data_IF_971717441068
#
_entry.id   IF_971717441068
#
_cell.length_a   1.000
_cell.length_b   1.000
_cell.length_c   1.000
_cell.angle_alpha   90.00
_cell.angle_beta   90.00
_cell.angle_gamma   90.00
#
_symmetry.space_group_name_H-M   'P 1'
#
loop_
_entity.id
_entity.type
_entity.pdbx_description
1 polymer ?
#
# COMPACT_ATOMS: atom_id res chain seq x y z
N UNK A 1 -0.87 -2.09 -14.50
CA UNK A 1 -0.64 -1.82 -13.04
C UNK A 1 -0.83 -0.95 -12.32
N UNK A 2 -1.85 -0.59 -11.51
CA UNK A 2 -2.24 0.72 -10.69
C UNK A 2 -1.54 0.54 -9.86
N UNK A 3 -0.96 1.78 -9.41
CA UNK A 3 -0.72 1.94 -8.21
C UNK A 3 -0.97 3.07 -7.44
N UNK A 4 -0.89 3.02 -5.83
CA UNK A 4 -2.31 3.83 -5.48
C UNK A 4 -1.90 3.61 -3.82
N UNK A 5 -2.15 5.28 -3.35
CA UNK A 5 -1.37 5.52 -2.04
C UNK A 5 -2.90 5.41 -1.15
N UNK A 6 -2.92 4.69 -0.45
CA UNK A 6 -4.14 4.34 0.61
C UNK A 6 -3.75 4.99 2.21
N UNK A 7 -4.88 5.90 2.96
CA UNK A 7 -4.65 6.54 3.86
C UNK A 7 -5.45 5.22 4.60
N UNK A 8 -5.02 4.73 5.93
CA UNK A 8 -5.74 3.82 6.92
C UNK A 8 -5.72 4.65 7.98
N UNK A 9 -7.25 4.98 8.21
CA UNK A 9 -7.20 5.23 9.83
C UNK A 9 -7.31 4.69 10.89
N UNK A 10 -6.54 5.23 11.92
CA UNK A 10 -6.71 4.21 13.12
C UNK A 10 -8.41 4.97 13.36
N UNK A 11 -8.49 3.99 14.80
CA UNK A 11 -9.74 4.30 15.59
C UNK A 11 -10.03 5.78 15.96
N UNK A 12 -10.92 6.40 15.43
CA UNK A 12 -11.08 8.23 15.68
C UNK A 12 -10.46 8.98 15.17
N UNK A 13 -9.37 8.74 14.20
CA UNK A 13 -9.12 9.47 13.42
C UNK A 13 -9.63 10.35 12.15
N UNK A 14 -9.42 11.45 12.45
CA UNK A 14 -10.18 12.41 11.17
C UNK A 14 -9.50 12.12 9.60
N UNK A 15 -10.40 12.11 8.72
CA UNK A 15 -10.53 12.00 7.52
C UNK A 15 -9.18 13.00 6.96
N UNK A 16 -9.50 14.36 7.24
CA UNK A 16 -8.86 15.71 6.86
C UNK A 16 -7.44 15.53 7.80
N UNK A 17 -6.95 15.08 8.46
CA UNK A 17 -6.13 14.51 9.35
C UNK A 17 -5.45 13.78 8.19
N UNK A 18 -5.68 12.95 8.11
CA UNK A 18 -5.27 11.12 7.18
C UNK A 18 -4.74 12.07 5.70
N UNK A 19 -5.73 12.37 4.85
CA UNK A 19 -5.69 13.53 3.81
C UNK A 19 -4.71 14.50 3.79
N UNK A 20 -4.70 14.88 5.01
CA UNK A 20 -3.65 16.09 4.95
C UNK A 20 -1.84 14.90 4.98
N UNK A 21 -1.90 14.31 5.55
CA UNK A 21 -1.00 13.51 6.08
C UNK A 21 -0.28 12.66 4.71
N UNK A 22 -1.39 12.23 3.98
CA UNK A 22 -0.85 11.78 2.94
C UNK A 22 -0.65 12.57 1.60
N UNK A 23 -1.09 14.01 1.23
CA UNK A 23 -1.22 14.97 0.40
C UNK A 23 0.84 15.48 1.02
N UNK A 24 1.42 15.28 2.21
CA UNK A 24 2.39 15.92 2.45
C UNK A 24 3.17 15.02 1.09
N UNK A 25 3.27 14.03 1.16
CA UNK A 25 4.35 13.09 0.21
C UNK A 25 3.63 13.57 -1.52
N UNK A 26 4.87 13.88 -2.07
CA UNK A 26 4.38 14.33 -3.45
C UNK A 26 4.36 13.14 -4.54
N UNK A 27 3.74 11.66 -3.90
CA UNK A 27 3.16 10.82 -5.11
C UNK A 27 2.72 11.43 -6.17
N UNK A 28 2.96 10.84 -7.12
CA UNK A 28 1.98 11.12 -8.37
C UNK A 28 0.96 10.20 -8.30
N UNK A 29 0.92 9.02 -7.42
CA UNK A 29 0.21 7.91 -7.47
C UNK A 29 -1.36 8.68 -7.08
N UNK A 30 -2.58 7.97 -7.63
CA UNK A 30 -4.06 8.39 -6.99
C UNK A 30 -3.66 8.34 -5.51
N UNK A 31 -4.28 9.09 -4.62
CA UNK A 31 -4.20 9.25 -3.30
C UNK A 31 -6.07 9.01 -2.73
N UNK A 32 -6.21 7.71 -2.21
CA UNK A 32 -7.46 7.13 -1.89
C UNK A 32 -7.64 7.43 -0.13
N UNK A 33 -8.55 7.56 0.26
CA UNK A 33 -8.97 7.15 1.32
C UNK A 33 -9.58 6.19 1.86
N UNK A 34 -9.25 5.03 2.88
CA UNK A 34 -9.75 3.85 3.23
C UNK A 34 -11.20 4.30 4.09
N UNK A 35 -12.52 3.03 3.83
CA UNK A 35 -13.10 3.18 4.70
C UNK A 35 -13.50 2.42 5.77
N UNK A 36 -12.33 1.11 5.73
CA UNK A 36 -12.11 0.41 7.08
C UNK A 36 -11.19 1.25 7.70
N UNK A 37 -11.00 1.00 8.59
CA UNK A 37 -9.58 0.86 9.95
C UNK A 37 -8.72 -0.56 9.59
N UNK A 38 -7.04 0.13 10.22
CA UNK A 38 -6.41 -0.24 10.55
C UNK A 38 -6.09 -1.85 10.76
N UNK A 39 -7.53 -2.51 11.76
CA UNK A 39 -7.93 -3.74 12.17
C UNK A 39 -8.21 -4.50 11.05
N UNK A 40 -8.97 -4.11 10.26
CA UNK A 40 -9.25 -4.66 9.37
C UNK A 40 -7.95 -5.21 8.13
N UNK A 41 -7.25 -4.18 7.22
CA UNK A 41 -6.08 -5.10 6.69
C UNK A 41 -5.45 -5.45 8.12
N UNK A 42 -4.84 -5.23 9.22
CA UNK A 42 -4.35 -6.49 9.94
C UNK A 42 -4.92 -7.99 9.83
N UNK A 43 -5.89 -7.99 9.73
CA UNK A 43 -7.16 -9.29 9.70
C UNK A 43 -6.59 -9.81 8.00
N UNK A 44 -7.66 -8.92 7.38
CA UNK A 44 -7.70 -9.24 6.29
C UNK A 44 -6.23 -10.14 5.14
N UNK A 45 -5.42 -8.81 5.14
CA UNK A 45 -4.21 -8.74 4.73
C UNK A 45 -2.52 -9.24 5.55
N UNK A 46 -2.61 -9.20 7.05
CA UNK A 46 -1.73 -9.54 7.80
C UNK A 46 -0.84 -8.35 7.88
N UNK A 47 -1.26 -7.27 7.69
CA UNK A 47 -0.55 -5.94 7.54
C UNK A 47 -0.11 -5.88 9.04
N UNK A 48 1.34 -5.89 9.57
CA UNK A 48 1.95 -6.11 10.78
C UNK A 48 2.48 -4.68 11.35
N UNK A 49 1.93 -3.46 9.81
CA UNK A 49 2.30 -2.13 10.71
C UNK A 49 2.32 -1.37 9.52
N UNK A 50 2.04 0.12 9.20
CA UNK A 50 2.03 1.14 8.71
C UNK A 50 3.60 1.95 8.47
N UNK A 51 3.69 2.58 7.23
CA UNK A 51 3.65 2.21 6.13
C UNK A 51 4.29 0.86 5.34
N UNK A 52 3.10 0.15 5.06
CA UNK A 52 3.40 -1.38 4.03
C UNK A 52 3.09 -1.09 2.57
N UNK A 53 3.92 -2.02 2.35
CA UNK A 53 3.42 -1.79 0.39
C UNK A 53 2.72 -3.68 0.30
N UNK A 54 2.12 -3.83 -0.46
CA UNK A 54 0.83 -4.44 -1.13
C UNK A 54 0.70 -4.92 -2.31
N UNK A 55 1.01 -5.48 -2.80
CA UNK A 55 0.70 -6.16 -4.62
C UNK A 55 -0.26 -7.19 -4.31
N UNK A 56 -1.48 -6.60 -4.90
CA UNK A 56 -2.32 -7.27 -5.44
C UNK A 56 -2.34 -7.92 -6.87
N UNK A 57 -3.04 -9.26 -7.07
CA UNK A 57 -2.93 -9.88 -8.68
C UNK A 57 -4.42 -9.40 -9.26
N UNK A 58 -4.53 -9.54 -10.68
CA UNK A 58 -5.77 -8.98 -11.21
C UNK A 58 -7.26 -9.38 -10.53
N UNK A 59 -6.99 -10.72 -9.72
CA UNK A 59 -8.21 -10.97 -9.00
C UNK A 59 -7.94 -10.40 -7.49
N UNK A 60 -7.39 -9.54 -7.24
CA UNK A 60 -7.30 -9.19 -5.80
C UNK A 60 -6.76 -9.79 -4.89
N UNK A 61 -6.30 -11.12 -5.31
CA UNK A 61 -5.08 -11.90 -4.11
C UNK A 61 -4.12 -11.20 -3.95
N UNK A 62 -3.74 -10.94 -2.41
CA UNK A 62 -2.47 -10.69 -2.19
C UNK A 62 -1.09 -11.54 -2.84
N UNK A 63 -0.39 -11.08 -3.28
CA UNK A 63 0.51 -11.49 -4.07
C UNK A 63 2.04 -11.39 -3.66
N UNK A 64 1.95 -10.30 -2.19
CA UNK A 64 2.88 -9.23 -2.19
C UNK A 64 2.86 -8.52 -0.81
N UNK A 65 3.38 -8.62 0.65
CA UNK A 65 2.91 -7.89 1.52
C UNK A 65 4.58 -7.97 2.22
N UNK A 66 4.75 -6.29 2.06
CA UNK A 66 6.41 -6.26 2.44
C UNK A 66 6.23 -4.94 3.22
N UNK A 67 7.79 -4.52 3.87
CA UNK A 67 7.72 -3.66 4.87
C UNK A 67 7.88 -2.21 4.08
N UNK A 68 7.35 -0.96 3.70
CA UNK A 68 8.36 0.11 3.53
C UNK A 68 9.35 0.40 3.79
N UNK A 69 10.34 0.39 2.62
CA UNK A 69 12.14 0.97 2.52
C UNK A 69 11.58 2.62 2.00
N UNK A 70 12.13 3.22 3.25
CA UNK A 70 12.53 4.86 2.89
C UNK A 70 13.81 4.75 1.35
N UNK A 71 14.51 3.68 1.48
CA UNK A 71 15.49 3.86 0.56
C UNK A 71 15.01 3.45 -1.34
N UNK A 72 14.50 4.81 -1.99
CA UNK A 72 13.98 4.67 -3.14
C UNK A 72 14.80 3.43 -3.86
N UNK A 73 15.84 3.27 -4.09
CA UNK A 73 16.38 2.25 -4.69
C UNK A 73 15.60 0.56 -4.78
N UNK A 74 15.64 0.32 -3.09
CA UNK A 74 15.26 -0.55 -2.31
C UNK A 74 13.60 -1.01 -2.78
N UNK A 75 12.77 0.00 -2.84
CA UNK A 75 11.42 -0.13 -2.68
C UNK A 75 11.08 -0.04 -4.17
N UNK A 76 12.18 0.47 -5.47
CA UNK A 76 11.25 0.02 -6.58
C UNK A 76 12.07 -1.21 -7.16
N UNK A 77 13.48 -1.68 -7.07
CA UNK A 77 13.74 -2.94 -7.26
C UNK A 77 12.62 -4.00 -6.90
N UNK A 78 12.49 -3.78 -5.22
CA UNK A 78 11.25 -5.13 -4.93
C UNK A 78 9.93 -4.94 -5.76
N UNK A 79 9.92 -3.84 -6.09
CA UNK A 79 8.21 -4.27 -6.89
C UNK A 79 8.43 -4.24 -7.74
N UNK A 80 9.51 -3.86 -8.99
CA UNK A 80 9.74 -4.10 -9.83
C UNK A 80 9.98 -5.64 -10.31
N UNK A 81 11.00 -5.98 -9.12
CA UNK A 81 11.19 -8.17 -9.11
C UNK A 81 10.21 -8.36 -9.07
N UNK A 82 8.91 -7.82 -8.08
CA UNK A 82 8.03 -8.99 -7.86
C UNK A 82 7.07 -8.68 -9.43
N UNK A 83 6.74 -7.25 -9.79
CA UNK A 83 6.17 -7.43 -11.04
C UNK A 83 6.43 -7.98 -12.05
N UNK A 84 7.75 -7.78 -12.22
CA UNK A 84 8.33 -9.00 -13.21
C UNK A 84 7.97 -10.43 -13.50
N UNK A 85 8.25 -10.62 -11.92
CA UNK A 85 7.86 -12.58 -11.37
C UNK A 85 6.31 -12.87 -12.05
N UNK A 86 5.46 -11.61 -11.53
CA UNK A 86 3.60 -12.11 -11.95
C UNK A 86 3.27 -12.15 -13.03
N UNK A 87 4.03 -11.17 -14.22
CA UNK A 87 4.09 -11.06 -15.52
C UNK A 87 4.94 -12.27 -16.18
N UNK A 88 5.61 -12.59 -15.41
CA UNK A 88 6.38 -14.29 -16.22
C UNK A 88 5.44 -15.49 -16.30
N UNK A 89 4.76 -15.57 -15.54
CA UNK A 89 3.29 -16.64 -14.76
C UNK A 89 2.25 -16.62 -16.24
N UNK A 90 1.92 -15.58 -16.78
CA UNK A 90 1.21 -15.62 -17.43
C UNK A 90 1.66 -15.99 -19.06
#
# INVERSE_FOLDING_TARGET
MLVYVVGIPYQGEKDSTLFSMINRFNYSFPKLLSKHEYPFYHEYYNILGVPAIIILDKNGELVYNGRFNNNPFILVNNLQNKVDELLKED
#
